data_IF_632424556501
#
_entry.id   IF_632424556501
#
_cell.length_a   1.000
_cell.length_b   1.000
_cell.length_c   1.000
_cell.angle_alpha   90.00
_cell.angle_beta   90.00
_cell.angle_gamma   90.00
#
_symmetry.space_group_name_H-M   'P 1'
#
loop_
_entity.id
_entity.type
_entity.pdbx_description
1 polymer ?
#
# COMPACT_ATOMS: atom_id res chain seq x y z
N UNK A 1 12.45 20.38 -43.02
CA UNK A 1 12.00 19.60 -41.86
C UNK A 1 12.01 18.18 -42.87
N UNK A 2 13.11 17.64 -42.53
CA UNK A 2 13.30 16.05 -43.00
C UNK A 2 12.10 15.03 -41.85
N UNK A 3 11.05 14.81 -42.94
CA UNK A 3 9.83 13.38 -42.71
C UNK A 3 10.80 12.22 -41.87
N UNK A 4 12.01 12.28 -41.52
CA UNK A 4 12.65 11.13 -41.39
C UNK A 4 13.17 11.39 -39.79
N UNK A 5 12.86 12.54 -39.24
CA UNK A 5 13.13 12.83 -37.71
C UNK A 5 12.12 12.93 -36.74
N UNK A 6 10.56 12.83 -37.57
CA UNK A 6 9.54 12.97 -36.92
C UNK A 6 9.05 11.38 -36.61
N UNK A 7 9.47 10.61 -37.78
CA UNK A 7 9.38 8.98 -37.82
C UNK A 7 10.37 8.95 -36.25
N UNK A 8 11.56 8.89 -35.87
CA UNK A 8 12.27 9.02 -34.62
C UNK A 8 11.60 9.14 -33.44
N UNK A 9 10.98 10.06 -33.18
CA UNK A 9 10.18 10.65 -32.03
C UNK A 9 9.15 9.70 -31.67
N UNK A 10 8.42 9.52 -33.07
CA UNK A 10 7.17 8.32 -32.69
C UNK A 10 7.38 7.25 -32.14
N UNK A 11 8.69 6.69 -32.38
CA UNK A 11 9.36 5.38 -32.06
C UNK A 11 9.89 5.14 -30.85
N UNK A 12 9.70 6.61 -29.99
CA UNK A 12 10.53 6.48 -28.41
C UNK A 12 8.88 6.69 -27.66
N UNK A 13 8.26 7.11 -28.08
CA UNK A 13 7.04 6.80 -27.49
C UNK A 13 6.19 5.67 -27.35
N UNK A 14 6.77 4.28 -27.49
CA UNK A 14 5.96 3.34 -27.99
C UNK A 14 6.41 2.27 -26.87
N UNK A 15 7.35 2.46 -26.34
CA UNK A 15 8.03 1.86 -24.77
C UNK A 15 7.32 2.36 -23.90
N UNK A 16 6.85 2.27 -23.14
CA UNK A 16 5.66 2.23 -22.13
C UNK A 16 5.87 0.80 -21.93
N UNK A 17 7.09 0.04 -21.35
CA UNK A 17 6.73 -1.48 -20.90
C UNK A 17 5.53 -1.48 -19.52
N UNK A 18 4.51 -1.78 -19.85
CA UNK A 18 3.55 -2.22 -18.88
C UNK A 18 4.41 -3.53 -18.09
N UNK A 19 4.94 -3.63 -17.21
CA UNK A 19 5.47 -5.33 -17.09
C UNK A 19 4.90 -5.74 -16.23
N UNK A 20 4.52 -7.40 -16.97
CA UNK A 20 3.38 -8.18 -17.25
C UNK A 20 3.23 -8.48 -15.68
N UNK A 21 3.93 -8.05 -14.59
CA UNK A 21 3.19 -8.41 -13.27
C UNK A 21 2.21 -7.10 -12.61
N UNK A 22 2.13 -6.03 -13.82
CA UNK A 22 1.09 -4.62 -12.98
C UNK A 22 -0.09 -5.58 -13.91
N UNK A 23 -0.29 -5.97 -15.31
CA UNK A 23 -1.64 -6.34 -15.32
C UNK A 23 -2.25 -7.39 -15.02
N UNK A 24 -1.76 -8.31 -14.30
CA UNK A 24 -2.40 -9.08 -13.35
C UNK A 24 -2.37 -8.85 -11.95
N UNK A 25 -1.89 -7.41 -11.46
CA UNK A 25 -2.40 -7.15 -10.20
C UNK A 25 -3.51 -5.63 -10.18
N UNK A 26 -3.82 -5.30 -11.34
CA UNK A 26 -4.85 -4.29 -12.13
C UNK A 26 -6.08 -4.79 -11.82
N UNK A 27 -6.27 -6.09 -10.99
CA UNK A 27 -7.75 -6.52 -10.34
C UNK A 27 -7.86 -5.26 -9.49
N UNK A 28 -8.79 -4.02 -9.83
CA UNK A 28 -9.51 -2.76 -8.99
C UNK A 28 -9.17 -3.44 -7.88
N UNK A 29 -8.06 -2.43 -6.82
CA UNK A 29 -8.08 -1.58 -5.87
C UNK A 29 -9.65 -1.57 -5.57
N UNK A 30 -10.26 -0.80 -6.21
CA UNK A 30 -11.90 -0.30 -6.09
C UNK A 30 -12.74 -1.38 -6.01
N UNK A 31 -12.48 -2.64 -6.50
CA UNK A 31 -13.09 -3.54 -5.95
C UNK A 31 -13.25 -4.10 -4.67
N UNK A 32 -11.91 -4.39 -3.90
CA UNK A 32 -11.64 -4.76 -3.24
C UNK A 32 -12.22 -3.74 -1.92
N UNK A 33 -12.08 -2.69 -2.22
CA UNK A 33 -13.13 -1.11 -1.31
C UNK A 33 -14.74 -1.38 -1.41
N UNK A 34 -14.88 -1.93 -2.78
CA UNK A 34 -16.22 -1.89 -3.05
C UNK A 34 -17.11 -3.19 -2.25
N UNK A 35 -16.28 -4.72 -2.43
CA UNK A 35 -16.53 -5.79 -1.53
C UNK A 35 -16.83 -5.70 0.09
N UNK A 36 -15.94 -4.69 0.24
CA UNK A 36 -15.74 -4.47 2.04
C UNK A 36 -17.47 -3.43 2.14
N UNK A 37 -17.85 -3.40 1.40
CA UNK A 37 -19.23 -2.67 1.37
C UNK A 37 -20.90 -3.54 1.40
N UNK A 38 -20.33 -5.19 1.17
CA UNK A 38 -21.24 -6.09 0.61
C UNK A 38 -21.36 -7.23 2.25
N UNK A 39 -22.47 -6.77 3.25
CA UNK A 39 -22.93 -7.05 4.31
C UNK A 39 -23.32 -8.42 5.29
N UNK A 40 -22.96 -9.70 4.30
CA UNK A 40 -22.61 -10.85 4.91
C UNK A 40 -21.57 -11.81 5.10
N UNK A 41 -21.01 -11.80 3.51
CA UNK A 41 -19.02 -12.26 3.48
C UNK A 41 -18.23 -11.75 4.39
N UNK A 42 -18.53 -10.23 5.09
CA UNK A 42 -17.87 -9.51 5.33
C UNK A 42 -17.14 -9.20 6.87
N UNK A 43 -18.23 -10.00 7.90
CA UNK A 43 -18.25 -10.20 8.99
C UNK A 43 -17.07 -11.39 9.34
N UNK A 44 -16.99 -12.73 8.99
CA UNK A 44 -15.94 -13.32 8.83
C UNK A 44 -14.57 -12.71 8.23
N UNK A 45 -14.53 -11.80 7.28
CA UNK A 45 -13.64 -11.43 6.63
C UNK A 45 -12.63 -10.36 7.47
N UNK A 46 -13.32 -9.40 8.71
CA UNK A 46 -13.15 -8.85 9.15
C UNK A 46 -12.80 -9.29 10.45
N UNK A 47 -13.28 -10.40 11.16
CA UNK A 47 -12.40 -11.35 12.10
C UNK A 47 -11.07 -11.41 11.76
N UNK A 48 -10.81 -11.94 10.49
CA UNK A 48 -9.50 -12.48 9.73
C UNK A 48 -8.55 -11.17 10.17
N UNK A 49 -9.21 -10.21 9.81
CA UNK A 49 -8.03 -8.91 9.39
C UNK A 49 -7.80 -8.66 10.76
N UNK A 50 -8.85 -8.27 11.49
CA UNK A 50 -8.19 -8.29 13.04
C UNK A 50 -7.25 -9.04 13.44
N UNK A 51 -7.33 -10.45 13.16
CA UNK A 51 -6.86 -11.59 13.88
C UNK A 51 -4.91 -11.06 12.83
N UNK A 52 -5.12 -10.71 11.82
CA UNK A 52 -4.22 -10.75 11.20
C UNK A 52 -3.07 -9.26 11.44
N UNK A 53 -4.15 -7.74 11.66
CA UNK A 53 -3.74 -6.96 12.10
C UNK A 53 -2.85 -7.05 13.15
N UNK A 54 -3.22 -7.87 14.43
CA UNK A 54 -3.05 -8.72 15.35
C UNK A 54 -1.68 -9.13 15.69
N UNK A 55 -1.49 -9.96 15.06
CA UNK A 55 -0.17 -11.11 14.65
C UNK A 55 0.91 -9.84 13.76
N UNK A 56 0.73 -8.84 12.97
CA UNK A 56 1.26 -7.96 12.19
C UNK A 56 2.04 -6.79 13.58
N UNK A 57 0.83 -6.39 14.28
CA UNK A 57 1.19 -5.92 15.71
C UNK A 57 2.36 -6.22 16.28
N UNK A 58 1.99 -7.67 17.06
CA UNK A 58 2.71 -8.82 17.78
C UNK A 58 4.37 -8.64 16.99
N UNK A 59 4.66 -8.67 15.45
CA UNK A 59 5.66 -8.71 14.89
C UNK A 59 6.70 -8.01 15.12
N UNK A 60 5.95 -6.44 14.53
CA UNK A 60 6.78 -5.37 15.22
C UNK A 60 7.05 -5.07 16.67
N UNK A 61 6.01 -5.44 17.61
CA UNK A 61 6.57 -5.17 18.67
C UNK A 61 7.84 -6.03 19.27
N UNK A 62 7.88 -7.16 19.05
CA UNK A 62 9.05 -8.69 19.31
C UNK A 62 10.45 -8.15 18.78
N UNK A 63 9.85 -7.33 17.57
CA UNK A 63 11.27 -7.04 16.63
C UNK A 63 11.69 -5.28 17.43
N UNK A 64 11.24 -5.33 18.73
CA UNK A 64 11.29 -3.82 19.26
C UNK A 64 11.44 -2.58 18.16
N UNK A 65 10.16 -2.82 17.09
CA UNK A 65 9.88 -1.59 16.38
C UNK A 65 9.21 -0.51 17.00
N UNK A 66 9.09 0.62 16.76
CA UNK A 66 8.40 1.51 16.94
C UNK A 66 6.46 1.34 16.30
N UNK A 67 5.75 1.41 17.21
CA UNK A 67 4.19 1.24 16.75
C UNK A 67 3.61 1.92 15.69
N UNK A 68 4.52 3.64 15.63
CA UNK A 68 4.38 4.50 14.87
C UNK A 68 4.67 4.00 13.41
N UNK A 69 5.90 2.77 13.22
CA UNK A 69 6.56 2.33 11.73
C UNK A 69 5.43 0.98 11.35
N UNK A 70 4.89 0.54 12.32
CA UNK A 70 3.21 -0.53 12.23
C UNK A 70 2.29 0.62 11.29
N UNK A 71 1.59 1.35 12.19
CA UNK A 71 0.98 2.04 11.39
C UNK A 71 0.92 2.77 10.04
N UNK A 72 2.28 3.15 10.08
CA UNK A 72 3.12 3.92 8.68
C UNK A 72 3.22 2.11 7.34
N UNK A 73 3.83 1.29 7.98
CA UNK A 73 3.52 -0.24 6.74
C UNK A 73 2.23 -0.49 6.41
N UNK A 74 1.13 -0.29 7.13
CA UNK A 74 -0.07 -0.57 6.96
C UNK A 74 -0.39 0.45 5.99
N UNK A 75 -0.84 1.50 6.00
CA UNK A 75 -0.52 2.85 4.92
C UNK A 75 0.13 2.28 3.94
N UNK A 76 1.57 2.05 3.64
CA UNK A 76 1.93 1.70 2.78
C UNK A 76 1.22 0.70 2.05
N UNK A 77 0.95 -0.30 2.63
CA UNK A 77 0.20 -1.84 2.15
C UNK A 77 -0.59 -1.58 1.31
N UNK A 78 -1.81 -0.74 1.75
CA UNK A 78 -3.11 -0.68 0.67
C UNK A 78 -2.83 0.72 -0.07
N UNK A 79 -2.03 1.63 0.73
CA UNK A 79 -1.44 2.57 -0.68
C UNK A 79 -0.78 2.09 -2.18
N UNK A 80 -0.28 1.11 -1.38
CA UNK A 80 0.80 0.07 -2.56
C UNK A 80 -0.22 -0.46 -4.09
N UNK A 81 -1.49 -0.98 -2.97
CA UNK A 81 -2.45 -1.76 -3.59
C UNK A 81 -3.17 -0.84 -4.57
N UNK A 82 -3.08 0.69 -4.40
CA UNK A 82 -3.70 1.30 -5.15
C UNK A 82 -5.09 2.10 -4.92
N UNK A 83 -4.78 2.06 -3.97
CA UNK A 83 -6.17 2.85 -2.57
C UNK A 83 -5.68 4.31 -2.76
N UNK A 84 -7.06 5.15 -2.84
CA UNK A 84 -6.31 6.70 -3.02
C UNK A 84 -6.24 6.89 -1.69
N UNK A 85 -5.17 8.17 -0.99
CA UNK A 85 -4.54 8.42 0.30
C UNK A 85 -6.01 8.57 1.66
N UNK A 86 -7.24 9.27 0.81
CA UNK A 86 -8.07 9.32 1.63
C UNK A 86 -8.79 8.17 1.75
N UNK A 87 -9.05 7.57 1.01
CA UNK A 87 -9.41 5.88 1.02
C UNK A 87 -9.03 5.07 2.39
N UNK A 88 -7.46 4.98 1.75
CA UNK A 88 -6.86 4.36 2.82
C UNK A 88 -7.03 4.59 4.28
N UNK A 89 -6.90 6.45 4.65
CA UNK A 89 -6.84 6.69 6.04
C UNK A 89 -7.90 6.30 6.58
N UNK A 90 -9.30 6.52 6.30
CA UNK A 90 -10.46 6.08 6.35
C UNK A 90 -10.89 4.87 6.35
N UNK A 91 -10.12 3.93 5.58
CA UNK A 91 -10.45 2.48 5.90
C UNK A 91 -9.74 2.26 7.13
N UNK A 92 -7.92 2.61 7.27
CA UNK A 92 -7.32 2.50 8.50
C UNK A 92 -8.56 2.84 9.91
N UNK A 93 -8.26 3.87 9.83
CA UNK A 93 -9.31 4.13 10.95
C UNK A 93 -10.04 3.63 11.14
N UNK A 94 -11.07 3.35 10.36
CA UNK A 94 -11.99 2.27 10.29
C UNK A 94 -11.63 0.88 10.80
N UNK A 95 -10.88 0.34 10.16
CA UNK A 95 -10.57 -1.33 10.67
C UNK A 95 -9.61 -1.45 12.24
N UNK A 96 -8.82 -0.18 12.37
CA UNK A 96 -8.00 -0.29 13.61
C UNK A 96 -9.24 -0.13 14.90
N UNK A 97 -9.83 0.80 14.54
CA UNK A 97 -11.15 1.09 15.78
C UNK A 97 -11.81 -0.56 15.96
N UNK A 98 -12.15 -0.75 14.58
CA UNK A 98 -12.97 -2.25 15.02
C UNK A 98 -11.94 -3.41 15.60
N UNK A 99 -11.10 -3.61 15.22
CA UNK A 99 -10.33 -4.40 15.88
C UNK A 99 -9.69 -3.89 17.29
N UNK A 100 -10.73 -2.98 17.88
CA UNK A 100 -10.28 -2.98 19.47
C UNK A 100 -8.35 -2.36 19.11
N UNK A 101 -7.74 -1.88 18.05
CA UNK A 101 -6.35 -1.31 17.72
C UNK A 101 -6.93 0.47 18.19
N UNK A 102 -7.77 1.13 18.13
CA UNK A 102 -8.29 2.54 17.94
C UNK A 102 -6.94 3.36 18.65
N UNK A 103 -6.57 2.97 19.76
CA UNK A 103 -5.46 3.62 20.36
C UNK A 103 -4.29 3.30 19.76
N UNK A 104 -3.74 2.22 19.08
CA UNK A 104 -2.77 2.50 18.46
C UNK A 104 -2.73 3.42 17.66
N UNK A 105 -3.67 3.61 16.89
CA UNK A 105 -3.48 4.12 15.39
C UNK A 105 -3.77 5.80 16.15
N UNK A 106 -4.46 6.12 17.11
CA UNK A 106 -4.66 7.37 17.10
C UNK A 106 -3.60 7.83 17.87
N UNK A 107 -2.64 7.15 18.52
CA UNK A 107 -1.04 7.69 19.34
C UNK A 107 -0.28 7.60 18.08
N UNK A 108 -0.34 6.92 17.05
CA UNK A 108 0.84 6.35 16.39
C UNK A 108 0.83 7.45 14.68
N UNK A 109 -0.62 7.43 14.71
CA UNK A 109 -0.95 7.90 13.14
C UNK A 109 -0.72 9.77 13.11
N UNK A 110 0.54 10.30 12.54
CA UNK A 110 1.00 11.49 12.53
C UNK A 110 -0.04 12.38 11.28
N UNK A 111 -0.37 12.09 10.52
CA UNK A 111 -0.82 13.16 9.28
C UNK A 111 -1.00 12.29 8.08
N UNK A 112 -2.37 12.49 7.11
CA UNK A 112 -2.57 12.02 6.06
C UNK A 112 -1.43 12.32 4.88
N UNK A 113 -0.62 14.08 5.05
CA UNK A 113 0.54 14.74 4.61
C UNK A 113 1.58 13.79 4.89
N UNK A 114 1.93 13.48 6.04
CA UNK A 114 3.18 12.81 6.59
C UNK A 114 3.11 11.40 5.66
N UNK A 115 1.69 10.91 5.85
CA UNK A 115 1.99 9.59 5.37
C UNK A 115 2.21 9.33 3.88
N UNK A 116 1.66 10.28 2.73
CA UNK A 116 2.27 10.35 1.62
C UNK A 116 3.16 10.80 0.89
N UNK A 117 3.95 11.81 1.84
CA UNK A 117 5.12 12.38 1.84
C UNK A 117 6.23 11.44 1.93
N UNK A 118 5.78 10.43 3.11
CA UNK A 118 6.85 9.11 2.91
C UNK A 118 6.69 8.20 2.46
N UNK A 119 5.38 7.55 1.77
CA UNK A 119 4.64 6.86 0.58
C UNK A 119 6.16 7.19 -0.62
N UNK A 120 5.73 8.37 -1.44
CA UNK A 120 6.52 8.95 -2.06
C UNK A 120 8.15 9.09 -2.39
N UNK A 121 8.81 9.23 -1.47
CA UNK A 121 10.14 9.10 -0.86
C UNK A 121 10.42 7.22 -1.32
N UNK A 122 10.19 6.71 -0.42
CA UNK A 122 9.68 5.18 -0.37
C UNK A 122 9.41 4.65 -2.22
N UNK A 123 8.35 4.70 -2.74
CA UNK A 123 8.54 5.06 -3.89
C UNK A 123 9.39 5.58 -5.07
N UNK A 124 9.73 6.47 -4.59
CA UNK A 124 11.23 7.22 -5.55
C UNK A 124 12.41 6.71 -5.05
N UNK A 125 12.99 6.05 -4.26
CA UNK A 125 14.02 5.22 -3.86
C UNK A 125 14.24 3.86 -4.60
N UNK A 126 15.89 4.40 -4.70
CA UNK A 126 16.39 3.45 -6.10
C UNK A 126 16.38 2.04 -4.89
N UNK A 127 15.32 0.99 -5.96
CA UNK A 127 15.87 -0.54 -5.34
C UNK A 127 17.09 -1.03 -5.57
N UNK A 128 17.95 -0.43 -4.66
CA UNK A 128 19.42 -1.33 -4.72
C UNK A 128 19.03 -2.76 -4.70
N UNK A 129 19.64 -3.94 -5.73
CA UNK A 129 19.82 -5.54 -5.97
C UNK A 129 20.39 -5.96 -4.63
N UNK A 130 19.10 -6.01 -3.63
CA UNK A 130 19.88 -7.07 -2.37
C UNK A 130 20.92 -8.08 -2.74
N UNK A 131 22.15 -7.59 -2.70
CA UNK A 131 23.36 -9.07 -3.21
C UNK A 131 22.89 -9.90 -2.20
N UNK A 132 22.60 -11.04 -2.74
CA UNK A 132 22.77 -12.54 -1.95
C UNK A 132 24.14 -12.57 -1.53
N UNK A 133 24.29 -12.84 -0.65
CA UNK A 133 25.61 -13.69 -0.28
C UNK A 133 25.59 -14.91 0.02
N UNK A 134 25.75 -15.54 -1.06
CA UNK A 134 26.06 -16.51 -1.29
C UNK A 134 27.24 -17.04 0.02
N UNK A 135 26.22 -17.69 1.24
CA UNK A 135 27.38 -19.08 2.02
C UNK A 135 27.41 -20.37 1.77
#
# INVERSE_FOLDING_TARGET
MNLKFLIFIFLTLTYCSTNPYEGELTLNGDALFTEISNLEDTDRDLDSQCSLLEEERQYHENDNLPLAFFVEYEYYKYRYLGGSPENVENYLNSLFFYCDMGDVFTENWNSLEYQENLYQQLASAPIEPIGIIDN
#
